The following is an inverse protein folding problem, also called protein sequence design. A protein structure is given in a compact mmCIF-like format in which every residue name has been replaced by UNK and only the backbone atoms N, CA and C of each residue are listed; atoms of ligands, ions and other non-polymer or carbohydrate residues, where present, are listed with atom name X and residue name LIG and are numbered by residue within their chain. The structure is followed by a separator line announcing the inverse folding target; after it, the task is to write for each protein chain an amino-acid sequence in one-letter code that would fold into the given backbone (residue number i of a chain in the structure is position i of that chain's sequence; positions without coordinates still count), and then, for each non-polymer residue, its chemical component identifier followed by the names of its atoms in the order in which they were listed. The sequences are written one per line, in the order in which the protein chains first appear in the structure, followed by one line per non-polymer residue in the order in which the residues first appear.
data_IF_449720943227
#
_entry.id   IF_449720943227
#
_cell.length_a   1.000
_cell.length_b   1.000
_cell.length_c   1.000
_cell.angle_alpha   90.00
_cell.angle_beta   90.00
_cell.angle_gamma   90.00
#
_symmetry.space_group_name_H-M   'P 1'
#
loop_
_entity.id
_entity.type
_entity.pdbx_description
1 polymer ?
#
# COMPACT_ATOMS: atom_id res chain seq x y z
N UNK A 1 -19.62 -26.92 19.97
CA UNK A 1 -18.92 -26.99 18.52
C UNK A 1 -19.00 -26.19 17.80
N UNK A 2 -17.63 -25.65 17.68
CA UNK A 2 -17.45 -24.06 16.65
C UNK A 2 -17.58 -24.82 15.26
N UNK A 3 -18.46 -23.83 14.87
CA UNK A 3 -18.67 -23.49 13.50
C UNK A 3 -17.46 -23.59 12.67
N UNK A 4 -17.39 -23.96 11.42
CA UNK A 4 -16.31 -23.60 10.55
C UNK A 4 -16.49 -22.23 9.90
N UNK A 5 -17.40 -21.65 9.77
CA UNK A 5 -17.61 -20.23 9.10
C UNK A 5 -17.06 -19.21 10.69
N UNK A 6 -17.00 -19.59 11.72
CA UNK A 6 -16.89 -18.69 12.91
C UNK A 6 -15.25 -18.35 13.31
N UNK A 7 -14.74 -19.95 12.47
CA UNK A 7 -13.13 -20.05 12.63
C UNK A 7 -12.10 -19.21 11.17
N UNK A 8 -12.82 -19.35 10.35
CA UNK A 8 -12.81 -19.09 8.97
C UNK A 8 -12.82 -17.11 9.12
N UNK A 9 -14.14 -16.75 9.47
CA UNK A 9 -14.09 -15.62 10.16
C UNK A 9 -13.05 -14.81 10.96
N UNK A 10 -12.71 -15.42 11.77
CA UNK A 10 -11.73 -15.04 12.81
C UNK A 10 -10.82 -15.40 12.50
N UNK A 11 -10.01 -15.90 11.57
CA UNK A 11 -8.49 -15.87 11.05
C UNK A 11 -8.79 -15.08 9.84
N UNK A 12 -9.91 -14.60 9.47
CA UNK A 12 -9.75 -13.15 8.81
C UNK A 12 -9.82 -11.84 9.51
N UNK A 13 -9.82 -11.90 10.24
CA UNK A 13 -9.76 -10.71 11.50
C UNK A 13 -8.41 -10.50 12.10
N UNK A 14 -8.28 -11.97 11.88
CA UNK A 14 -6.66 -12.04 12.54
C UNK A 14 -5.74 -11.19 11.59
N UNK A 15 -6.35 -11.27 10.13
CA UNK A 15 -5.11 -10.95 9.35
C UNK A 15 -5.63 -10.07 8.45
N UNK A 16 -6.63 -8.89 8.69
CA UNK A 16 -6.64 -7.93 8.39
C UNK A 16 -6.39 -6.77 9.69
N UNK A 17 -5.73 -7.51 10.92
CA UNK A 17 -5.39 -6.92 12.08
C UNK A 17 -4.14 -6.67 11.64
N UNK A 18 -3.56 -8.24 11.35
CA UNK A 18 -1.80 -7.69 10.94
C UNK A 18 -1.57 -6.91 9.55
N UNK A 19 -2.49 -7.02 8.61
CA UNK A 19 -2.44 -5.82 7.62
C UNK A 19 -2.36 -4.59 8.08
N UNK A 20 -3.20 -4.01 8.69
CA UNK A 20 -3.29 -3.20 10.17
C UNK A 20 -1.80 -2.10 10.30
N UNK A 21 -1.26 -3.03 10.81
CA UNK A 21 0.24 -2.99 11.20
C UNK A 21 1.45 -3.51 9.98
N UNK A 22 1.19 -4.12 8.74
CA UNK A 22 2.19 -4.00 8.27
C UNK A 22 1.97 -2.57 7.21
N UNK A 23 0.71 -2.42 7.10
CA UNK A 23 0.76 -1.21 6.32
C UNK A 23 1.40 0.41 7.09
N UNK A 24 1.14 0.14 8.52
CA UNK A 24 1.72 0.96 9.14
C UNK A 24 3.66 1.46 9.12
N UNK A 25 3.89 -0.46 8.84
CA UNK A 25 5.47 -0.59 9.33
C UNK A 25 5.63 -0.05 7.58
N UNK A 26 5.04 -0.16 6.79
CA UNK A 26 5.36 0.36 5.47
C UNK A 26 6.06 -1.38 4.82
N UNK A 27 5.76 -2.31 5.07
CA UNK A 27 6.29 -3.70 4.92
C UNK A 27 5.16 -4.16 3.72
N UNK A 28 5.43 -3.98 2.67
CA UNK A 28 4.76 -4.45 1.03
C UNK A 28 4.81 -5.93 1.01
N UNK A 29 5.99 -5.82 0.92
CA UNK A 29 5.97 -7.35 0.81
C UNK A 29 5.50 -8.63 1.73
N UNK A 30 4.86 -8.17 3.06
CA UNK A 30 4.57 -8.66 4.12
C UNK A 30 2.53 -8.77 4.09
N UNK A 31 2.50 -7.32 3.19
CA UNK A 31 1.43 -6.74 2.98
C UNK A 31 0.50 -7.99 1.48
N UNK A 32 1.77 -8.17 0.56
CA UNK A 32 1.33 -8.69 -0.72
C UNK A 32 1.09 -10.03 -0.37
N UNK A 33 2.19 -10.86 0.60
CA UNK A 33 1.69 -12.01 1.01
C UNK A 33 0.21 -12.32 1.99
N UNK A 34 -0.16 -11.42 3.04
CA UNK A 34 -1.67 -11.22 3.56
C UNK A 34 -2.76 -11.50 2.49
N UNK A 35 -2.58 -10.78 1.27
CA UNK A 35 -3.45 -10.23 0.04
C UNK A 35 -3.83 -11.73 0.05
N UNK A 36 -2.50 -12.07 -0.49
CA UNK A 36 -2.68 -14.00 -1.26
C UNK A 36 -3.52 -15.05 -0.30
N UNK A 37 -3.05 -14.64 0.79
CA UNK A 37 -3.68 -15.38 2.04
C UNK A 37 -5.21 -15.54 1.93
N UNK A 38 -5.09 -14.17 2.08
CA UNK A 38 -7.01 -13.84 2.09
C UNK A 38 -8.15 -13.64 0.77
N UNK A 39 -6.76 -13.61 -0.10
CA UNK A 39 -7.64 -14.49 -1.50
C UNK A 39 -7.96 -15.80 -1.70
N UNK A 40 -6.96 -16.90 -0.78
CA UNK A 40 -7.42 -17.82 0.01
C UNK A 40 -8.49 -18.37 0.51
N UNK A 41 -8.62 -17.80 1.36
CA UNK A 41 -9.63 -17.67 2.77
C UNK A 41 -10.90 -17.63 2.08
N UNK A 42 -10.78 -16.43 0.74
CA UNK A 42 -12.44 -15.92 0.63
C UNK A 42 -12.58 -17.04 -0.73
N UNK A 43 -11.65 -17.70 -1.67
CA UNK A 43 -12.62 -18.87 -2.45
C UNK A 43 -12.78 -20.13 -1.17
N UNK A 44 -12.14 -20.07 0.08
CA UNK A 44 -13.12 -21.23 1.06
C UNK A 44 -14.27 -21.02 1.72
N UNK A 45 -14.56 -19.39 0.95
CA UNK A 45 -16.14 -19.01 2.20
C UNK A 45 -16.96 -18.56 0.72
N UNK A 46 -16.30 -18.62 -0.17
CA UNK A 46 -17.23 -18.50 -1.62
C UNK A 46 -17.70 -20.00 -1.91
N UNK A 47 -16.98 -20.93 -1.71
CA UNK A 47 -17.68 -22.72 -1.49
C UNK A 47 -18.67 -22.76 -0.18
N UNK A 48 -18.65 -22.21 0.67
CA UNK A 48 -19.62 -22.25 1.69
C UNK A 48 -20.92 -22.18 1.78
N UNK A 49 -21.42 -23.44 1.55
CA UNK A 49 -23.12 -23.80 0.90
C UNK A 49 -24.38 -22.94 2.25
N UNK A 50 -23.61 -22.06 3.19
CA UNK A 50 -24.41 -21.05 3.78
C UNK A 50 -25.53 -21.75 4.83
N UNK A 51 -25.04 -23.14 5.70
CA UNK A 51 -25.91 -23.27 7.22
C UNK A 51 -25.32 -22.28 8.17
N UNK A 52 -26.24 -22.12 8.89
CA UNK A 52 -26.01 -21.22 10.08
C UNK A 52 -25.41 -19.52 9.94
N UNK A 53 -25.56 -18.64 9.60
CA UNK A 53 -24.90 -17.56 9.91
C UNK A 53 -25.74 -17.06 10.86
N UNK A 54 -24.52 -17.12 12.20
CA UNK A 54 -25.52 -16.64 13.59
C UNK A 54 -25.15 -15.76 14.00
N UNK A 55 -25.77 -14.82 14.57
CA UNK A 55 -25.73 -13.49 15.41
C UNK A 55 -24.49 -13.23 15.07
N UNK A 56 -23.37 -13.69 16.03
CA UNK A 56 -21.99 -13.63 16.94
C UNK A 56 -21.03 -13.26 14.83
N UNK A 57 -21.36 -14.34 13.80
CA UNK A 57 -20.73 -13.81 12.73
C UNK A 57 -21.39 -13.19 12.06
N UNK A 58 -22.51 -12.21 12.06
CA UNK A 58 -22.91 -11.02 11.72
C UNK A 58 -22.51 -10.07 12.45
N UNK A 59 -22.10 -10.26 13.12
CA UNK A 59 -21.21 -8.96 14.29
C UNK A 59 -19.71 -8.84 13.97
N UNK A 60 -19.18 -10.25 13.08
CA UNK A 60 -17.70 -10.50 13.05
C UNK A 60 -17.69 -10.06 11.89
N UNK A 61 -18.86 -10.09 10.99
CA UNK A 61 -18.63 -9.52 9.40
C UNK A 61 -18.71 -7.60 9.29
N UNK A 62 -19.49 -7.32 9.97
CA UNK A 62 -19.64 -6.15 10.60
C UNK A 62 -18.09 -5.31 10.32
N UNK A 63 -17.39 -5.77 11.37
CA UNK A 63 -16.20 -5.51 11.95
C UNK A 63 -15.30 -6.18 11.06
N UNK A 64 -15.43 -6.68 10.26
CA UNK A 64 -14.44 -7.07 9.36
C UNK A 64 -14.51 -6.12 8.05
N UNK A 65 -15.32 -5.58 7.87
CA UNK A 65 -15.89 -4.79 6.92
C UNK A 65 -15.41 -3.27 7.30
N UNK A 66 -15.33 -2.91 8.77
CA UNK A 66 -14.76 -1.43 9.33
C UNK A 66 -13.66 -1.51 9.12
N UNK A 67 -13.07 -2.59 9.20
CA UNK A 67 -11.44 -2.91 9.21
C UNK A 67 -10.74 -3.01 8.27
N UNK A 68 -11.34 -3.41 6.97
CA UNK A 68 -11.06 -3.21 6.05
C UNK A 68 -11.27 -1.96 5.53
N UNK A 69 -12.10 -1.12 5.72
CA UNK A 69 -12.38 0.15 5.11
C UNK A 69 -11.39 1.52 5.73
N UNK A 70 -11.13 0.87 7.08
CA UNK A 70 -10.07 1.51 7.39
C UNK A 70 -8.79 1.69 6.85
N UNK A 71 -8.28 0.22 6.43
CA UNK A 71 -7.28 -0.48 5.82
C UNK A 71 -6.89 0.37 4.48
N UNK A 72 -7.79 -0.06 4.02
CA UNK A 72 -8.31 0.97 2.73
C UNK A 72 -7.85 2.41 2.57
N UNK A 73 -8.58 3.18 3.63
CA UNK A 73 -8.14 4.35 3.89
C UNK A 73 -6.82 4.96 3.94
N UNK A 74 -5.93 4.02 4.67
CA UNK A 74 -4.72 3.72 5.36
C UNK A 74 -3.88 3.70 4.08
N UNK A 75 -4.21 2.46 3.08
CA UNK A 75 -3.24 2.25 2.04
C UNK A 75 -3.15 3.75 0.82
N UNK A 76 -4.75 4.20 1.00
CA UNK A 76 -4.82 5.20 -0.09
C UNK A 76 -4.05 6.68 0.50
N UNK A 77 -3.56 7.02 1.87
CA UNK A 77 -3.12 8.01 2.55
C UNK A 77 -1.86 7.58 2.17
N UNK A 78 -1.48 6.55 2.38
CA UNK A 78 0.03 6.21 1.90
C UNK A 78 0.33 6.24 0.31
N UNK A 79 -0.38 5.98 -0.03
CA UNK A 79 -0.28 6.07 -1.72
C UNK A 79 -0.16 7.29 -2.28
N UNK A 80 -0.93 8.23 -1.76
CA UNK A 80 -0.74 9.81 -2.06
C UNK A 80 0.46 10.13 -1.38
N UNK A 81 0.71 9.79 -0.77
CA UNK A 81 2.17 10.28 -0.07
C UNK A 81 3.51 10.14 -0.86
N UNK A 82 3.74 8.77 -1.38
CA UNK A 82 4.64 7.85 -2.25
C UNK A 82 4.52 8.85 -3.43
N UNK A 83 3.35 8.88 -4.34
CA UNK A 83 3.05 9.69 -5.19
C UNK A 83 3.83 11.16 -5.20
N UNK A 84 3.33 12.14 -3.65
CA UNK A 84 3.80 13.74 -3.70
C UNK A 84 5.32 13.17 -3.53
N UNK A 85 5.94 12.13 -3.53
CA UNK A 85 7.76 11.89 -3.41
C UNK A 85 8.10 11.83 -4.27
N UNK A 86 7.68 10.67 -5.39
CA UNK A 86 8.09 10.77 -6.49
C UNK A 86 7.68 12.13 -7.49
N UNK A 87 6.86 12.85 -7.55
CA UNK A 87 6.80 14.35 -8.20
C UNK A 87 8.23 15.24 -7.59
N UNK A 88 8.42 14.82 -6.02
CA UNK A 88 9.36 15.74 -6.06
C UNK A 88 10.74 15.37 -6.17
N UNK A 89 11.32 14.00 -5.89
CA UNK A 89 11.98 13.58 -7.03
C UNK A 89 12.54 13.73 -8.08
N UNK A 90 11.63 13.51 -8.77
CA UNK A 90 11.22 13.99 -10.31
C UNK A 90 11.92 15.46 -11.01
N UNK A 91 10.81 16.59 -9.91
CA UNK A 91 11.34 17.98 -9.64
C UNK A 91 13.05 17.80 -9.53
N UNK A 92 13.64 17.92 -8.72
CA UNK A 92 14.83 17.48 -7.83
C UNK A 92 15.75 16.87 -9.57
N UNK A 93 15.50 15.65 -9.99
CA UNK A 93 15.97 15.41 -10.76
C UNK A 93 16.18 16.33 -12.35
N UNK A 94 14.85 16.68 -12.77
CA UNK A 94 15.17 17.85 -13.24
C UNK A 94 15.67 19.03 -13.40
N UNK A 95 15.79 19.71 -12.02
CA UNK A 95 16.49 20.64 -11.63
C UNK A 95 17.69 20.00 -11.91
N UNK A 96 18.00 19.45 -11.69
CA UNK A 96 19.81 18.54 -11.24
C UNK A 96 20.18 18.73 -12.12
N UNK A 97 18.76 18.25 -14.22
CA UNK A 97 19.54 18.34 -15.30
C UNK A 97 19.87 19.53 -15.84
N UNK A 98 18.86 19.97 -15.39
CA UNK A 98 18.89 22.06 -15.84
C UNK A 98 20.09 22.51 -15.52
N UNK A 99 20.72 22.46 -14.11
CA UNK A 99 21.61 22.56 -13.61
C UNK A 99 22.71 22.47 -14.42
N UNK A 100 22.69 21.10 -14.60
CA UNK A 100 24.17 20.28 -15.32
C UNK A 100 24.23 21.21 -16.75
N UNK A 101 22.65 21.16 -17.68
CA UNK A 101 23.09 21.61 -18.83
C UNK A 101 23.87 23.50 -18.65
N UNK A 102 23.38 24.15 -17.72
CA UNK A 102 23.59 25.81 -17.67
C UNK A 102 24.74 25.83 -17.92
N UNK A 103 25.76 25.05 -16.46
CA UNK A 103 26.85 24.68 -15.54
C UNK A 103 27.61 23.72 -16.71
N UNK A 104 27.23 22.55 -17.04
CA UNK A 104 28.44 21.60 -17.68
C UNK A 104 28.31 22.24 -18.67
N UNK A 105 27.83 22.68 -20.02
CA UNK A 105 27.78 23.09 -21.11
C UNK A 105 28.85 24.41 -21.32
N UNK A 106 29.32 25.08 -20.69
CA UNK A 106 30.19 25.78 -20.07
C UNK A 106 31.63 25.65 -20.40
N UNK A 107 32.26 24.55 -21.33
CA UNK A 107 33.39 24.07 -21.21
C UNK A 107 33.64 25.20 -22.77
N UNK A 108 33.55 26.40 -23.39
CA UNK A 108 33.82 26.83 -24.05
C UNK A 108 33.69 28.29 -24.84
N UNK A 109 33.48 29.34 -23.66
CA UNK A 109 33.67 30.62 -23.84
C UNK A 109 34.83 31.50 -22.81
N UNK A 110 35.97 30.97 -23.35
CA UNK A 110 37.47 31.91 -23.35
C UNK A 110 36.77 33.14 -23.43
N UNK A 111 36.45 33.67 -22.56
CA UNK A 111 35.72 35.51 -22.58
C UNK A 111 37.36 36.16 -21.80
N UNK A 112 38.58 35.81 -21.87
CA UNK A 112 40.17 36.01 -21.90
C UNK A 112 40.78 36.74 -22.81
N UNK A 113 40.51 35.79 -24.31
CA UNK A 113 40.87 35.74 -25.31
C UNK A 113 40.25 36.75 -26.45
N UNK A 114 40.87 38.47 -25.92
CA UNK A 114 40.40 39.75 -26.45
C UNK A 114 41.20 40.83 -25.90
N UNK A 115 42.32 40.62 -25.68
CA UNK A 115 43.56 41.85 -25.67
C UNK A 115 44.30 41.14 -25.64
N UNK A 116 45.17 41.18 -26.62
CA UNK A 116 46.61 41.30 -27.35
C UNK A 116 46.88 41.68 -28.73
#
# INVERSE_FOLDING_TARGET
MTCPTTTLLREWKRLSEVESTAITLRDWSELNRLLDEKSRLQGLLEDYQGEDFTDEDQGLVDNLLTVTELNRARLDTEMESVRTQIQSEDQAASNIRKVNQAYGGKAGENFWQTYT
#
